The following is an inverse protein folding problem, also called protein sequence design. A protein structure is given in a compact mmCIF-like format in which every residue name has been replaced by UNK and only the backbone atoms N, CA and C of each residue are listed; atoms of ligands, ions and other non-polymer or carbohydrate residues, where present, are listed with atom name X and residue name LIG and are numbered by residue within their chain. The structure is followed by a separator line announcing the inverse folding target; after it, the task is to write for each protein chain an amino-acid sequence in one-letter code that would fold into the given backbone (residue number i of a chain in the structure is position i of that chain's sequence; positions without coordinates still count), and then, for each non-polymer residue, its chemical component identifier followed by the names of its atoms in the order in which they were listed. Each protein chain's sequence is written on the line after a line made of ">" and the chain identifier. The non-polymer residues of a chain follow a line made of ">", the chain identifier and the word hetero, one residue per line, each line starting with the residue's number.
data_IF_073356937411
#
_entry.id   IF_073356937411
#
_cell.length_a   1.000
_cell.length_b   1.000
_cell.length_c   1.000
_cell.angle_alpha   90.00
_cell.angle_beta   90.00
_cell.angle_gamma   90.00
#
_symmetry.space_group_name_H-M   'P 1'
#
loop_
_entity.id
_entity.type
_entity.pdbx_description
1 polymer ?
#
# COMPACT_ATOMS: atom_id res chain seq x y z
N UNK A 1 -55.44 7.16 33.85
CA UNK A 1 -54.24 7.40 33.89
C UNK A 1 -53.53 6.40 34.32
N UNK A 2 -52.63 6.31 33.26
CA UNK A 2 -50.87 5.64 33.61
C UNK A 2 -50.43 4.98 32.14
N UNK A 3 -49.68 6.05 31.98
CA UNK A 3 -48.87 5.85 30.35
C UNK A 3 -47.69 4.79 30.89
N UNK A 4 -47.07 3.91 30.27
CA UNK A 4 -46.08 2.76 30.30
C UNK A 4 -45.02 3.77 29.70
N UNK A 5 -44.07 4.54 30.15
CA UNK A 5 -42.90 4.98 29.25
C UNK A 5 -41.94 4.40 29.40
N UNK A 6 -42.42 3.03 27.99
CA UNK A 6 -40.97 2.28 27.64
C UNK A 6 -40.05 3.04 27.11
N UNK A 7 -39.10 3.25 28.10
CA UNK A 7 -37.60 3.67 28.08
C UNK A 7 -36.45 2.44 26.90
N UNK A 8 -37.12 2.65 25.43
CA UNK A 8 -36.66 2.45 24.56
C UNK A 8 -34.47 3.03 24.98
N UNK A 9 -33.72 2.36 25.99
CA UNK A 9 -32.23 2.59 25.90
C UNK A 9 -31.86 2.16 24.00
N UNK A 10 -31.47 3.64 23.23
CA UNK A 10 -31.15 3.08 22.19
C UNK A 10 -29.52 3.06 22.35
N UNK A 11 -28.78 1.72 22.37
CA UNK A 11 -27.94 1.16 22.57
C UNK A 11 -26.84 2.24 21.59
N UNK A 12 -26.45 2.81 21.37
CA UNK A 12 -25.10 3.57 20.54
C UNK A 12 -23.86 2.68 20.51
N UNK A 13 -24.21 1.36 19.13
CA UNK A 13 -23.48 0.53 18.92
C UNK A 13 -22.27 1.70 17.91
N UNK A 14 -21.10 2.33 19.02
CA UNK A 14 -19.72 2.36 18.56
C UNK A 14 -19.52 1.81 17.89
N UNK A 15 -19.50 1.14 16.79
CA UNK A 15 -18.38 0.55 16.03
C UNK A 15 -17.39 0.81 15.97
N UNK A 16 -16.66 0.06 17.24
CA UNK A 16 -15.39 0.31 17.17
C UNK A 16 -14.46 0.68 15.80
N UNK A 17 -13.54 2.07 15.48
CA UNK A 17 -12.89 1.72 14.04
C UNK A 17 -11.49 0.48 13.82
N UNK A 18 -11.24 0.04 12.78
CA UNK A 18 -10.49 -0.83 12.49
C UNK A 18 -8.98 -0.95 13.05
N UNK A 19 -8.84 0.19 13.37
CA UNK A 19 -7.42 0.96 14.25
C UNK A 19 -7.58 0.90 15.51
N UNK A 20 -8.85 0.75 15.89
CA UNK A 20 -8.88 0.48 17.82
C UNK A 20 -9.02 -0.75 17.93
N UNK A 21 -9.43 -1.96 16.83
CA UNK A 21 -8.97 -3.28 17.40
C UNK A 21 -7.81 -3.31 16.81
N UNK A 22 -7.16 -2.69 15.94
CA UNK A 22 -5.93 -3.17 15.90
C UNK A 22 -5.35 -2.57 17.06
N UNK A 23 -4.94 -2.05 17.80
CA UNK A 23 -4.37 -1.01 18.55
C UNK A 23 -5.07 -1.95 20.02
N UNK A 24 -5.76 -2.59 20.46
CA UNK A 24 -6.82 -3.69 21.22
C UNK A 24 -5.89 -4.80 20.79
N UNK A 25 -5.55 -5.20 20.30
CA UNK A 25 -4.52 -6.69 19.41
C UNK A 25 -3.22 -5.99 19.64
N UNK A 26 -2.80 -5.07 20.21
CA UNK A 26 -1.38 -4.81 19.87
C UNK A 26 -0.66 -4.87 18.83
N UNK A 27 -1.48 -4.57 17.68
CA UNK A 27 -0.72 -4.28 16.27
C UNK A 27 -0.46 -2.96 16.24
N UNK A 28 1.41 -2.35 15.37
CA UNK A 28 1.42 -1.43 15.53
C UNK A 28 1.06 -1.19 14.24
N UNK A 29 0.62 0.31 13.50
CA UNK A 29 0.45 0.24 12.05
C UNK A 29 1.07 1.83 11.72
N UNK A 30 1.47 1.96 10.51
CA UNK A 30 1.95 3.16 9.85
C UNK A 30 1.17 3.29 8.15
N UNK A 31 0.73 4.17 8.72
CA UNK A 31 -0.05 4.91 6.89
C UNK A 31 1.08 4.84 5.66
N UNK A 32 1.09 3.77 4.94
CA UNK A 32 1.92 3.51 4.20
C UNK A 32 1.52 4.75 2.64
N UNK A 33 0.31 4.64 2.10
CA UNK A 33 0.01 5.66 1.12
C UNK A 33 -1.78 5.27 0.82
N UNK A 34 -2.15 5.59 -0.28
CA UNK A 34 -3.50 5.54 -1.03
C UNK A 34 -3.24 3.91 -1.94
N UNK A 35 -4.27 3.16 -1.63
CA UNK A 35 -4.22 1.93 -2.30
C UNK A 35 -5.81 1.61 -2.86
N UNK A 36 -5.58 0.75 -3.85
CA UNK A 36 -6.41 0.67 -4.71
C UNK A 36 -6.51 -1.54 -5.22
N UNK A 37 -7.19 -1.81 -4.57
CA UNK A 37 -7.12 -3.22 -5.23
C UNK A 37 -8.35 -3.75 -6.34
N UNK A 38 -7.66 -4.01 -7.74
CA UNK A 38 -7.79 -4.40 -8.54
C UNK A 38 -7.53 -6.30 -9.03
N UNK A 39 -8.66 -6.71 -8.56
CA UNK A 39 -8.44 -8.39 -8.28
C UNK A 39 -8.58 -9.24 -9.72
N UNK A 40 -9.00 -8.68 -10.40
CA UNK A 40 -9.07 -9.27 -11.54
C UNK A 40 -7.98 -8.60 -13.14
N UNK A 41 -6.90 -8.68 -12.66
CA UNK A 41 -5.79 -8.22 -13.82
C UNK A 41 -6.10 -8.80 -14.90
N UNK A 42 -6.58 -10.22 -14.93
CA UNK A 42 -6.85 -10.96 -16.75
C UNK A 42 -7.71 -9.76 -17.16
N UNK A 43 -8.78 -8.70 -16.79
CA UNK A 43 -9.54 -8.24 -17.76
C UNK A 43 -9.18 -7.11 -18.00
N UNK A 44 -7.76 -7.12 -17.69
CA UNK A 44 -6.90 -5.94 -18.09
C UNK A 44 -6.42 -5.93 -19.85
N UNK A 45 -7.27 -5.07 -20.98
CA UNK A 45 -7.19 -5.37 -22.26
C UNK A 45 -6.13 -4.39 -22.63
N UNK A 46 -5.46 -4.68 -23.62
CA UNK A 46 -4.19 -3.85 -24.27
C UNK A 46 -4.95 -2.72 -25.05
N UNK A 47 -4.04 -1.62 -25.39
CA UNK A 47 -4.72 -0.61 -25.78
C UNK A 47 -3.64 0.91 -26.06
N UNK A 48 -3.71 0.78 -27.20
CA UNK A 48 -2.73 2.16 -27.77
C UNK A 48 -3.37 3.30 -28.02
N UNK A 49 -3.16 4.42 -27.18
CA UNK A 49 -3.89 5.45 -27.52
C UNK A 49 -2.87 6.41 -28.70
N UNK A 50 -3.08 6.93 -29.26
CA UNK A 50 -2.94 7.68 -30.56
C UNK A 50 -2.84 9.08 -29.88
N UNK A 51 -1.77 9.91 -30.03
CA UNK A 51 -2.09 11.05 -29.77
C UNK A 51 -2.16 12.26 -30.77
N UNK A 52 -2.07 11.80 -31.76
CA UNK A 52 -2.18 12.22 -33.03
C UNK A 52 -4.03 13.38 -33.33
N UNK A 53 -4.97 12.72 -33.26
CA UNK A 53 -6.47 13.71 -33.00
C UNK A 53 -6.09 14.99 -32.09
N UNK A 54 -5.84 14.45 -31.05
CA UNK A 54 -5.64 15.35 -30.13
C UNK A 54 -4.46 16.68 -30.39
N UNK A 55 -3.31 15.88 -31.06
CA UNK A 55 -2.74 17.26 -31.67
C UNK A 55 -3.09 18.07 -32.96
N UNK A 56 -4.10 17.27 -33.37
CA UNK A 56 -4.32 18.04 -34.56
C UNK A 56 -5.13 19.14 -34.11
N UNK A 57 -6.21 18.47 -33.08
CA UNK A 57 -6.97 19.72 -32.22
C UNK A 57 -6.53 21.37 -32.33
N UNK A 58 -5.30 21.20 -32.38
CA UNK A 58 -4.53 22.30 -31.66
C UNK A 58 -4.64 23.06 -33.26
N UNK A 59 -5.28 24.48 -32.58
CA UNK A 59 -5.48 25.54 -33.81
C UNK A 59 -4.48 26.26 -34.34
N UNK A 60 -3.62 25.05 -35.30
CA UNK A 60 -2.32 25.75 -35.93
C UNK A 60 -2.44 26.14 -37.13
N UNK A 61 -4.39 26.51 -38.32
CA UNK A 61 -4.59 26.67 -39.21
C UNK A 61 -3.99 28.20 -39.15
N UNK A 62 -4.23 28.64 -38.28
CA UNK A 62 -3.69 30.50 -38.66
C UNK A 62 -2.13 30.69 -38.14
N UNK A 63 -0.99 29.51 -37.66
CA UNK A 63 0.51 29.81 -37.83
C UNK A 63 0.87 30.09 -39.11
N UNK A 64 2.01 30.43 -39.17
CA UNK A 64 3.03 30.37 -39.74
C UNK A 64 3.69 29.10 -39.81
N UNK A 65 4.71 28.34 -41.23
CA UNK A 65 5.20 27.00 -41.15
C UNK A 65 6.20 27.19 -39.95
N UNK A 66 6.85 28.29 -39.91
CA UNK A 66 8.23 27.98 -38.79
C UNK A 66 7.30 28.04 -37.78
N UNK A 67 6.19 28.39 -36.81
CA UNK A 67 5.75 28.75 -35.51
C UNK A 67 5.17 27.20 -35.29
N UNK A 68 4.57 26.74 -36.42
CA UNK A 68 3.87 25.13 -36.78
C UNK A 68 4.75 24.22 -36.44
N UNK A 69 6.08 24.27 -37.28
CA UNK A 69 7.09 23.57 -37.14
C UNK A 69 7.57 23.53 -35.78
N UNK A 70 7.63 24.81 -34.90
CA UNK A 70 8.37 24.79 -33.45
C UNK A 70 7.54 24.31 -32.79
N UNK A 71 6.45 24.41 -32.52
CA UNK A 71 5.34 23.48 -31.86
C UNK A 71 5.37 22.23 -31.86
N UNK A 72 5.58 22.13 -33.22
CA UNK A 72 5.33 19.80 -33.50
C UNK A 72 6.90 19.50 -33.05
N UNK A 73 8.23 20.44 -33.00
CA UNK A 73 9.12 20.02 -32.16
C UNK A 73 8.92 19.83 -30.68
N UNK A 74 8.30 20.91 -30.30
CA UNK A 74 8.04 20.37 -28.74
C UNK A 74 7.54 20.17 -28.45
N UNK A 75 6.23 19.59 -29.17
CA UNK A 75 5.41 18.38 -28.54
C UNK A 75 6.00 17.39 -28.68
N UNK A 76 6.87 16.75 -29.64
CA UNK A 76 7.92 15.78 -29.52
C UNK A 76 8.49 15.63 -28.69
N UNK A 77 9.38 16.72 -28.18
CA UNK A 77 10.23 17.06 -27.47
C UNK A 77 10.04 16.98 -26.00
N UNK A 78 8.70 17.42 -25.81
CA UNK A 78 7.92 17.51 -24.36
C UNK A 78 7.44 16.07 -24.40
N UNK A 79 7.10 15.30 -24.88
CA UNK A 79 6.42 13.66 -25.10
C UNK A 79 7.41 12.97 -24.69
N UNK A 80 9.01 12.79 -25.22
CA UNK A 80 9.79 12.34 -25.21
C UNK A 80 10.91 12.66 -23.29
N UNK A 81 10.74 13.58 -23.16
CA UNK A 81 11.18 13.94 -21.51
C UNK A 81 9.71 13.68 -20.71
N UNK A 82 8.49 13.65 -21.25
CA UNK A 82 7.13 13.36 -19.90
C UNK A 82 7.81 12.11 -19.75
N UNK A 83 7.63 10.92 -20.80
CA UNK A 83 7.74 9.96 -20.50
C UNK A 83 8.99 9.06 -19.59
N UNK A 84 9.95 9.60 -20.06
CA UNK A 84 11.39 9.51 -19.35
C UNK A 84 11.12 9.67 -17.71
N UNK A 85 10.61 11.21 -17.99
CA UNK A 85 10.33 11.07 -16.47
C UNK A 85 9.39 10.54 -15.33
N UNK A 86 8.39 9.87 -16.58
CA UNK A 86 7.59 9.17 -15.76
C UNK A 86 7.55 7.38 -15.55
N UNK A 87 9.18 7.20 -16.21
CA UNK A 87 9.47 6.07 -16.23
C UNK A 87 9.30 5.07 -17.47
N UNK A 88 8.37 5.68 -18.26
CA UNK A 88 8.05 4.90 -19.12
C UNK A 88 8.69 4.78 -20.20
N UNK A 89 9.05 2.97 -20.75
CA UNK A 89 9.96 2.55 -21.74
C UNK A 89 9.52 3.73 -23.04
N UNK A 90 10.74 3.95 -23.77
CA UNK A 90 10.51 5.05 -24.76
C UNK A 90 10.90 3.64 -26.10
N UNK A 91 10.24 3.93 -27.21
CA UNK A 91 10.81 3.10 -28.40
C UNK A 91 10.59 4.40 -29.77
N UNK A 92 11.93 4.62 -29.96
CA UNK A 92 12.28 5.42 -31.21
C UNK A 92 12.83 6.82 -30.70
N UNK A 93 13.82 7.54 -31.25
CA UNK A 93 14.21 8.55 -31.20
C UNK A 93 13.16 9.84 -31.43
N UNK A 94 13.19 10.92 -30.94
CA UNK A 94 12.39 12.03 -31.62
C UNK A 94 12.26 12.32 -33.04
N UNK A 95 11.83 12.80 -33.70
CA UNK A 95 12.21 13.18 -35.37
C UNK A 95 13.02 14.28 -34.80
N UNK A 96 14.31 14.43 -36.13
CA UNK A 96 14.94 15.53 -35.75
C UNK A 96 14.57 16.57 -36.65
N UNK A 97 14.02 17.84 -35.93
CA UNK A 97 13.82 18.79 -36.36
C UNK A 97 15.16 20.15 -35.85
N UNK A 98 15.58 20.88 -37.44
CA UNK A 98 16.55 21.68 -37.60
C UNK A 98 15.77 22.94 -37.27
N UNK A 99 14.80 23.51 -36.14
CA UNK A 99 14.30 24.66 -35.84
C UNK A 99 15.10 24.73 -34.46
N UNK A 100 15.75 26.32 -34.48
CA UNK A 100 15.75 26.80 -33.14
C UNK A 100 15.09 27.68 -32.56
N UNK A 101 14.55 27.70 -31.52
CA UNK A 101 13.58 29.05 -31.02
C UNK A 101 14.36 30.57 -31.20
N UNK A 102 13.67 31.02 -32.68
CA UNK A 102 13.71 32.55 -32.97
C UNK A 102 12.48 33.45 -32.59
N UNK A 103 12.39 34.26 -31.66
CA UNK A 103 11.00 34.70 -31.72
C UNK A 103 10.73 35.70 -32.65
N UNK A 104 12.00 36.07 -33.28
CA UNK A 104 11.57 37.23 -34.69
C UNK A 104 10.91 36.45 -35.48
N UNK A 105 10.97 35.31 -36.02
CA UNK A 105 10.56 34.92 -37.08
C UNK A 105 8.66 34.54 -36.51
N UNK A 106 8.41 34.87 -35.70
CA UNK A 106 6.96 34.91 -34.84
C UNK A 106 6.25 35.80 -35.08
N UNK A 107 4.92 35.82 -35.48
CA UNK A 107 3.68 36.50 -34.83
C UNK A 107 3.42 36.73 -33.23
N UNK A 108 3.12 37.86 -33.32
CA UNK A 108 2.73 38.02 -31.57
C UNK A 108 1.89 36.82 -31.64
N UNK A 109 0.40 36.50 -32.16
CA UNK A 109 -0.58 35.61 -31.74
C UNK A 109 0.07 34.43 -32.36
N UNK A 110 0.68 34.19 -33.13
CA UNK A 110 1.05 32.67 -33.20
C UNK A 110 2.65 32.54 -31.48
N UNK A 111 3.26 33.36 -31.54
CA UNK A 111 3.55 32.90 -29.93
C UNK A 111 3.33 32.53 -28.73
N UNK A 112 1.65 33.05 -28.85
CA UNK A 112 0.79 32.85 -27.81
C UNK A 112 0.28 31.60 -27.95
N UNK A 113 -0.32 31.20 -29.41
CA UNK A 113 -0.58 30.01 -29.28
C UNK A 113 0.37 28.67 -29.69
N UNK A 114 1.68 29.03 -30.23
CA UNK A 114 2.64 28.20 -29.28
C UNK A 114 2.77 27.75 -28.08
N UNK A 115 2.84 28.66 -27.21
CA UNK A 115 2.80 28.78 -25.71
C UNK A 115 2.42 27.78 -24.98
N UNK A 116 0.47 28.35 -25.44
CA UNK A 116 -0.53 27.85 -24.65
C UNK A 116 -0.74 26.30 -25.37
N UNK A 117 -0.47 25.83 -26.42
CA UNK A 117 -0.92 24.77 -26.91
C UNK A 117 0.39 23.79 -26.84
N UNK A 118 1.48 24.04 -26.46
CA UNK A 118 2.66 23.66 -25.47
C UNK A 118 2.71 22.96 -24.27
N UNK A 119 1.99 23.98 -23.55
CA UNK A 119 1.94 24.20 -21.87
C UNK A 119 0.52 23.25 -21.86
N UNK A 120 -0.13 23.62 -22.89
CA UNK A 120 -1.53 22.24 -22.76
C UNK A 120 -1.35 20.93 -22.78
N UNK A 121 -0.87 20.52 -23.99
CA UNK A 121 -0.31 19.34 -24.15
C UNK A 121 0.83 18.90 -23.23
N UNK A 122 1.81 19.50 -22.92
CA UNK A 122 2.63 19.04 -21.44
C UNK A 122 1.70 18.69 -20.19
N UNK A 123 0.61 19.52 -19.74
CA UNK A 123 -0.15 19.26 -18.90
C UNK A 123 -1.14 18.38 -18.39
N UNK A 124 -1.64 18.24 -20.05
CA UNK A 124 -2.74 17.35 -20.16
C UNK A 124 -2.27 15.68 -20.03
N UNK A 125 -1.03 15.37 -20.59
CA UNK A 125 -0.31 14.10 -20.72
C UNK A 125 -0.07 13.68 -19.42
N UNK A 126 0.96 15.14 -18.50
CA UNK A 126 1.28 15.05 -17.29
C UNK A 126 -0.15 14.33 -16.40
N UNK A 127 -1.24 14.77 -16.98
CA UNK A 127 -2.53 14.29 -16.05
C UNK A 127 -2.88 13.06 -16.34
N UNK A 128 -3.14 12.54 -17.69
CA UNK A 128 -2.88 11.27 -18.21
C UNK A 128 -2.59 10.22 -17.36
N UNK A 129 -0.80 10.73 -17.30
CA UNK A 129 -0.21 9.59 -16.50
C UNK A 129 -0.56 9.85 -15.00
N UNK A 130 -0.54 10.93 -14.36
CA UNK A 130 -0.45 11.12 -12.94
C UNK A 130 -1.53 10.32 -12.53
N UNK A 131 -2.38 10.20 -12.92
CA UNK A 131 -3.94 9.80 -12.75
C UNK A 131 -4.57 8.86 -13.41
N UNK A 132 -3.54 8.31 -13.96
CA UNK A 132 -4.09 6.91 -14.67
C UNK A 132 -5.15 7.03 -15.28
N UNK A 133 -5.62 7.53 -15.68
CA UNK A 133 -6.76 7.72 -16.46
C UNK A 133 -7.09 8.52 -18.19
N UNK A 134 -7.88 7.70 -19.18
CA UNK A 134 -7.76 8.44 -19.92
C UNK A 134 -9.15 10.01 -19.98
N UNK A 135 -8.34 10.94 -19.94
CA UNK A 135 -9.09 12.22 -19.38
C UNK A 135 -9.78 12.75 -20.72
N UNK A 136 -10.73 13.77 -20.50
CA UNK A 136 -11.59 14.41 -21.42
C UNK A 136 -10.55 14.87 -22.56
N UNK A 137 -9.55 15.44 -22.48
CA UNK A 137 -8.59 16.23 -23.73
C UNK A 137 -8.35 14.61 -24.89
N UNK A 138 -8.52 12.85 -23.86
CA UNK A 138 -8.44 11.98 -24.90
C UNK A 138 -9.14 11.20 -25.22
N UNK A 139 -10.61 11.48 -24.68
CA UNK A 139 -11.79 10.51 -24.60
C UNK A 139 -12.01 10.21 -26.15
N UNK A 140 -11.80 11.25 -27.24
CA UNK A 140 -12.38 11.18 -28.42
C UNK A 140 -11.57 10.51 -29.23
N UNK A 141 -10.07 10.69 -28.91
CA UNK A 141 -9.56 8.96 -29.39
C UNK A 141 -9.57 7.38 -29.55
N UNK A 142 -10.51 7.45 -28.04
CA UNK A 142 -10.84 6.31 -27.58
C UNK A 142 -12.05 5.79 -28.47
N UNK A 143 -11.92 4.63 -29.26
CA UNK A 143 -13.27 3.96 -29.95
C UNK A 143 -13.84 3.21 -28.94
N UNK A 144 -15.11 3.88 -29.51
CA UNK A 144 -16.15 2.85 -29.19
C UNK A 144 -16.44 1.39 -28.75
N UNK A 145 -15.58 0.66 -29.87
CA UNK A 145 -14.98 -1.07 -29.49
C UNK A 145 -14.69 -1.10 -28.33
N UNK A 146 -13.13 0.08 -28.37
CA UNK A 146 -12.07 -0.09 -27.06
C UNK A 146 -12.83 0.16 -25.34
N UNK A 147 -14.33 1.14 -25.58
CA UNK A 147 -14.95 1.38 -24.63
C UNK A 147 -16.00 0.07 -24.13
N UNK A 148 -16.63 -0.67 -25.13
CA UNK A 148 -17.10 -1.90 -25.41
C UNK A 148 -16.30 -2.97 -24.81
N UNK A 149 -15.03 -3.21 -25.46
CA UNK A 149 -14.14 -4.35 -24.88
C UNK A 149 -13.26 -4.23 -23.23
N UNK A 150 -13.43 -2.70 -22.77
CA UNK A 150 -13.47 -2.43 -21.52
C UNK A 150 -14.13 -2.97 -20.45
N UNK A 151 -15.68 -3.18 -21.23
CA UNK A 151 -16.83 -3.41 -20.02
C UNK A 151 -17.44 -2.04 -20.04
N UNK A 152 -17.49 -0.87 -19.97
CA UNK A 152 -18.07 0.35 -20.42
C UNK A 152 -19.39 0.38 -21.14
N UNK A 153 -20.59 1.08 -20.22
CA UNK A 153 -21.70 1.17 -20.75
C UNK A 153 -21.67 2.25 -21.64
N UNK A 154 -20.85 3.41 -21.27
CA UNK A 154 -20.75 4.43 -22.50
C UNK A 154 -19.60 5.41 -22.10
N UNK A 155 -19.11 6.43 -22.58
CA UNK A 155 -17.78 7.17 -22.14
C UNK A 155 -17.65 7.57 -20.87
N UNK A 156 -18.69 8.00 -20.14
CA UNK A 156 -18.67 8.66 -18.53
C UNK A 156 -18.38 7.39 -17.99
N UNK A 157 -19.22 6.29 -18.17
CA UNK A 157 -18.63 5.17 -17.29
C UNK A 157 -17.36 4.81 -17.71
N UNK A 158 -16.80 4.89 -18.94
CA UNK A 158 -15.56 4.50 -19.36
C UNK A 158 -14.28 5.67 -18.22
N UNK A 159 -14.33 6.66 -18.70
CA UNK A 159 -13.34 7.78 -17.88
C UNK A 159 -13.63 7.36 -16.63
N UNK A 160 -14.88 7.06 -15.87
CA UNK A 160 -14.72 7.27 -14.09
C UNK A 160 -14.07 5.33 -13.82
N UNK A 161 -14.53 4.70 -14.65
CA UNK A 161 -14.25 3.20 -14.14
C UNK A 161 -12.86 2.45 -14.64
N UNK A 162 -12.10 3.33 -15.16
CA UNK A 162 -10.87 2.89 -16.01
C UNK A 162 -9.67 3.01 -15.45
N UNK A 163 -8.90 2.54 -15.14
CA UNK A 163 -7.49 2.73 -14.98
C UNK A 163 -6.14 2.19 -16.38
N UNK A 164 -5.19 3.37 -16.75
CA UNK A 164 -5.03 3.44 -17.56
C UNK A 164 -3.52 2.96 -17.30
N UNK A 165 -2.52 1.98 -17.14
CA UNK A 165 -1.19 1.33 -17.19
C UNK A 165 -0.52 1.55 -17.94
N UNK A 166 0.32 3.01 -18.48
CA UNK A 166 1.44 3.18 -19.46
C UNK A 166 2.35 2.15 -19.42
N UNK A 167 2.87 1.49 -20.94
CA UNK A 167 3.70 0.64 -20.79
C UNK A 167 5.13 1.25 -21.76
N UNK A 168 4.55 1.41 -22.55
CA UNK A 168 5.25 2.45 -23.41
C UNK A 168 5.20 3.58 -24.31
N UNK A 169 6.33 4.08 -25.00
CA UNK A 169 5.86 5.41 -25.67
C UNK A 169 6.28 4.97 -26.83
N UNK A 170 6.31 5.62 -28.08
CA UNK A 170 6.57 5.43 -29.23
C UNK A 170 6.18 6.79 -29.40
N UNK A 171 7.57 7.62 -29.52
CA UNK A 171 7.67 8.74 -29.69
C UNK A 171 7.36 9.22 -31.04
N UNK A 172 8.12 8.62 -32.23
CA UNK A 172 7.90 8.69 -33.67
C UNK A 172 6.67 8.58 -34.10
N UNK A 173 5.59 7.94 -33.43
CA UNK A 173 4.60 7.97 -33.96
C UNK A 173 3.41 8.75 -33.03
N UNK A 174 3.81 9.13 -31.88
CA UNK A 174 3.13 10.28 -31.10
C UNK A 174 2.18 8.78 -30.47
N UNK A 175 2.25 7.55 -29.61
CA UNK A 175 1.21 6.66 -29.45
C UNK A 175 2.21 6.12 -28.16
N UNK A 176 1.18 5.82 -27.06
CA UNK A 176 1.46 5.33 -25.87
C UNK A 176 0.36 3.72 -25.72
N UNK A 177 1.61 2.97 -25.91
CA UNK A 177 1.00 1.62 -25.17
C UNK A 177 0.59 1.68 -24.13
N UNK A 178 -0.99 0.84 -23.61
CA UNK A 178 -1.21 0.80 -22.53
C UNK A 178 -1.83 -0.28 -22.31
N UNK A 179 -1.87 -0.85 -20.74
CA UNK A 179 -3.08 -1.69 -20.34
C UNK A 179 -3.73 -0.92 -20.06
N UNK A 180 -5.43 -1.28 -20.54
CA UNK A 180 -6.61 -0.72 -20.01
C UNK A 180 -7.25 -1.59 -18.47
N UNK A 181 -7.57 -1.37 -17.68
CA UNK A 181 -8.12 -2.03 -16.55
C UNK A 181 -9.37 -1.59 -16.22
N UNK A 182 -10.32 -2.64 -16.41
CA UNK A 182 -12.15 -1.80 -16.10
C UNK A 182 -11.91 -2.64 -14.81
N UNK A 183 -12.71 -1.52 -13.70
CA UNK A 183 -13.16 -2.28 -12.57
C UNK A 183 -14.37 -3.19 -12.27
N UNK A 184 -14.22 -4.37 -12.55
CA UNK A 184 -15.43 -5.30 -12.85
C UNK A 184 -16.07 -5.39 -11.33
N UNK A 185 -15.85 -4.89 -10.39
CA UNK A 185 -16.37 -4.56 -9.21
C UNK A 185 -17.66 -3.21 -8.95
N UNK A 186 -18.82 -3.70 -8.05
CA UNK A 186 -19.64 -2.18 -8.48
C UNK A 186 -18.97 -1.44 -6.96
N UNK A 187 -18.18 -2.25 -6.51
CA UNK A 187 -17.07 -1.35 -5.28
C UNK A 187 -15.44 -1.34 -5.31
N UNK A 188 -15.05 -0.28 -6.52
CA UNK A 188 -13.45 -0.41 -6.04
C UNK A 188 -13.12 -0.31 -4.65
N UNK A 189 -12.63 -1.39 -4.34
CA UNK A 189 -11.67 -1.26 -3.08
C UNK A 189 -10.29 -0.15 -2.61
N UNK A 190 -10.77 1.05 -2.73
CA UNK A 190 -9.97 1.97 -2.83
C UNK A 190 -10.23 2.63 -1.30
N UNK A 191 -8.77 2.86 -0.73
CA UNK A 191 -8.70 2.61 0.96
C UNK A 191 -7.35 2.97 1.23
N UNK A 192 -6.83 2.94 2.05
CA UNK A 192 -5.49 3.53 3.00
C UNK A 192 -4.95 2.52 2.97
N UNK A 193 -3.32 2.23 2.56
CA UNK A 193 -2.66 1.29 3.00
C UNK A 193 -1.95 1.41 4.15
N UNK A 194 -2.03 0.53 5.05
CA UNK A 194 -1.45 0.25 6.13
C UNK A 194 -0.24 -0.65 6.41
N UNK A 195 0.93 -0.05 6.77
CA UNK A 195 2.22 -1.29 7.11
C UNK A 195 1.50 -1.96 8.42
N UNK A 196 1.36 -3.23 9.17
CA UNK A 196 1.24 -3.97 9.89
C UNK A 196 2.78 -4.29 10.87
N UNK A 197 2.89 -4.88 12.11
CA UNK A 197 3.65 -5.77 13.00
C UNK A 197 2.62 -5.97 13.93
N UNK A 198 2.67 -6.80 14.24
CA UNK A 198 2.59 -7.46 15.84
C UNK A 198 3.44 -6.91 17.04
N UNK A 199 3.01 -6.53 18.07
CA UNK A 199 4.41 -5.67 19.21
C UNK A 199 4.60 -7.09 19.59
N UNK A 200 3.81 -8.17 20.18
CA UNK A 200 4.30 -9.96 21.30
C UNK A 200 4.42 -9.25 22.37
N UNK A 201 4.23 -10.35 23.39
CA UNK A 201 4.30 -10.09 24.54
C UNK A 201 5.39 -10.84 25.38
N UNK A 202 6.38 -10.83 26.34
CA UNK A 202 6.59 -11.49 27.35
C UNK A 202 6.00 -12.59 27.89
N UNK A 203 6.26 -13.52 27.77
CA UNK A 203 5.22 -14.68 28.97
C UNK A 203 6.36 -15.15 30.10
N UNK A 204 5.72 -16.11 30.64
CA UNK A 204 6.55 -17.06 31.50
C UNK A 204 7.91 -16.22 32.58
N UNK A 205 6.82 -14.95 32.80
CA UNK A 205 8.54 -14.30 33.74
C UNK A 205 9.32 -13.76 32.98
N UNK A 206 9.04 -13.74 31.45
CA UNK A 206 10.26 -12.83 30.70
C UNK A 206 11.05 -13.85 30.04
N UNK A 207 11.05 -15.26 30.28
CA UNK A 207 11.15 -16.43 29.20
C UNK A 207 11.38 -16.79 28.26
N UNK A 208 9.95 -16.02 27.88
CA UNK A 208 9.32 -16.24 26.04
C UNK A 208 8.93 -15.50 25.54
N UNK A 209 9.46 -14.82 24.94
CA UNK A 209 9.10 -13.73 23.68
C UNK A 209 7.74 -14.41 22.71
N UNK A 210 6.65 -13.85 22.45
CA UNK A 210 5.40 -14.80 21.62
C UNK A 210 5.37 -13.44 20.79
N UNK A 211 4.66 -13.94 19.35
CA UNK A 211 4.31 -12.35 18.61
C UNK A 211 3.35 -13.42 17.57
N UNK A 212 2.39 -12.19 17.39
CA UNK A 212 1.21 -13.35 16.19
C UNK A 212 2.27 -12.52 14.91
N UNK A 213 2.62 -13.75 14.08
CA UNK A 213 2.61 -13.20 12.65
C UNK A 213 1.53 -12.85 11.52
N UNK A 214 1.21 -11.71 11.48
CA UNK A 214 0.34 -11.18 10.69
C UNK A 214 1.16 -10.40 9.63
N UNK A 215 -0.01 -10.69 8.49
CA UNK A 215 0.28 -10.30 7.28
C UNK A 215 1.19 -8.57 7.35
N UNK A 216 2.14 -8.39 6.40
CA UNK A 216 2.69 -6.91 6.78
C UNK A 216 2.31 -5.88 6.37
N UNK A 217 1.40 -6.15 5.46
CA UNK A 217 1.10 -4.88 4.60
C UNK A 217 -0.98 -5.40 4.42
N UNK A 218 -1.90 -4.42 4.88
CA UNK A 218 -3.12 -4.16 4.57
C UNK A 218 -3.70 -3.25 3.96
N UNK A 219 -4.69 -3.37 2.60
CA UNK A 219 -5.65 -2.29 2.31
C UNK A 219 -6.92 -2.17 3.20
N UNK A 220 -7.55 -0.90 4.05
CA UNK A 220 -8.45 -0.80 4.68
C UNK A 220 -9.37 -0.19 4.00
N UNK A 221 -10.70 -0.43 3.74
CA UNK A 221 -11.71 0.09 2.99
C UNK A 221 -12.64 0.33 3.78
N UNK A 222 -13.84 1.04 3.55
CA UNK A 222 -15.11 1.21 4.49
C UNK A 222 -15.75 0.31 4.88
N UNK A 223 -15.33 -0.92 3.83
CA UNK A 223 -15.74 -2.17 3.98
C UNK A 223 -15.30 -3.50 4.68
N UNK A 224 -13.87 -3.37 4.61
CA UNK A 224 -12.83 -4.61 4.51
C UNK A 224 -11.69 -4.16 4.81
N UNK A 225 -11.13 -4.75 5.51
CA UNK A 225 -9.64 -5.40 5.62
C UNK A 225 -8.61 -6.25 4.86
N UNK A 226 -8.12 -5.88 3.79
CA UNK A 226 -8.02 -6.78 2.75
C UNK A 226 -6.20 -6.87 3.00
N UNK A 227 -5.84 -8.42 3.27
CA UNK A 227 -4.28 -8.44 3.28
C UNK A 227 -3.64 -8.58 1.94
N UNK A 228 -3.00 -7.44 2.06
CA UNK A 228 -1.66 -7.12 0.51
C UNK A 228 -0.15 -7.75 0.07
N UNK A 229 0.56 -8.08 -0.68
CA UNK A 229 1.78 -8.17 -0.86
C UNK A 229 2.54 -7.01 -1.84
N UNK A 230 2.80 -5.99 -1.31
CA UNK A 230 3.37 -4.90 -1.74
C UNK A 230 4.19 -5.34 -3.17
N UNK A 231 4.77 -6.82 -3.19
CA UNK A 231 5.88 -6.82 -4.19
C UNK A 231 4.69 -6.90 -5.60
N UNK A 232 3.42 -7.74 -5.07
CA UNK A 232 2.63 -7.51 -5.96
C UNK A 232 1.60 -6.53 -6.27
N UNK A 233 1.84 -5.67 -6.21
CA UNK A 233 1.40 -4.20 -6.21
C UNK A 233 2.50 -3.32 -7.07
N UNK A 234 1.53 -2.84 -8.32
CA UNK A 234 2.31 -1.38 -8.61
C UNK A 234 2.23 -0.32 -8.12
N UNK A 235 3.37 0.37 -7.39
CA UNK A 235 3.92 1.75 -6.85
C UNK A 235 3.48 2.91 -8.18
N UNK A 236 2.88 3.51 -8.27
CA UNK A 236 2.58 4.75 -9.20
C UNK A 236 2.40 5.48 -8.78
N UNK A 237 4.11 6.65 -9.11
CA UNK A 237 4.42 8.56 -8.55
C UNK A 237 4.78 8.52 -7.40
N UNK A 238 5.08 7.15 -6.52
CA UNK A 238 5.04 7.10 -5.09
C UNK A 238 4.25 7.55 -4.05
N UNK A 239 2.61 7.56 -4.55
CA UNK A 239 1.46 8.29 -4.20
C UNK A 239 0.39 7.56 -4.35
N UNK A 240 0.28 6.61 -5.23
CA UNK A 240 -0.79 5.72 -5.45
C UNK A 240 -0.17 4.58 -5.54
N UNK A 241 -0.68 3.06 -4.93
CA UNK A 241 -0.66 1.70 -4.95
C UNK A 241 -1.61 1.14 -5.51
N UNK A 242 -1.71 0.36 -6.57
CA UNK A 242 -2.45 -0.39 -7.77
C UNK A 242 -1.87 -2.23 -6.56
N UNK A 243 -2.84 -2.76 -6.35
CA UNK A 243 -2.46 -4.22 -6.03
C UNK A 243 -3.26 -5.06 -6.92
N UNK A 244 -3.13 -6.04 -7.19
CA UNK A 244 -3.65 -6.68 -8.32
C UNK A 244 -4.11 -8.18 -7.40
N UNK A 245 -3.58 -8.34 -6.60
CA UNK A 245 -4.28 -9.68 -5.90
C UNK A 245 -4.59 -9.64 -4.39
N UNK A 246 -4.95 -10.07 -3.78
CA UNK A 246 -5.52 -10.42 -2.22
C UNK A 246 -3.84 -11.52 -2.13
N UNK A 247 -3.07 -11.02 -0.84
CA UNK A 247 -2.57 -12.18 -0.17
C UNK A 247 -3.37 -12.89 0.55
N UNK A 248 -3.05 -14.36 -0.46
CA UNK A 248 -3.51 -15.77 0.24
C UNK A 248 -3.23 -16.02 1.63
N UNK A 249 -4.40 -15.75 2.76
CA UNK A 249 -4.11 -15.74 3.85
C UNK A 249 -5.34 -15.94 4.89
N UNK A 250 -5.62 -16.92 6.16
CA UNK A 250 -6.28 -17.62 6.75
C UNK A 250 -6.26 -16.23 7.98
N UNK A 251 -5.36 -15.98 8.31
CA UNK A 251 -5.11 -14.78 9.31
C UNK A 251 -5.86 -13.56 8.87
N UNK A 252 -7.32 -13.69 9.98
CA UNK A 252 -8.10 -12.34 10.48
C UNK A 252 -7.22 -11.77 10.98
N UNK A 253 -6.70 -10.19 10.75
CA UNK A 253 -5.60 -9.02 11.38
C UNK A 253 -6.35 -8.02 12.20
N UNK A 254 -8.18 -8.32 12.33
CA UNK A 254 -8.82 -7.49 13.50
C UNK A 254 -8.87 -8.13 14.36
N UNK A 255 -8.90 -10.05 14.66
CA UNK A 255 -9.13 -11.08 15.65
C UNK A 255 -8.10 -11.46 15.69
N UNK A 256 -7.11 -11.53 15.15
CA UNK A 256 -5.86 -11.97 15.09
C UNK A 256 -6.07 -13.95 15.03
N UNK A 257 -7.32 -13.92 14.43
CA UNK A 257 -7.82 -15.30 14.86
C UNK A 257 -6.90 -16.15 13.36
N UNK A 258 -6.47 -17.12 13.23
CA UNK A 258 -6.40 -17.98 12.61
C UNK A 258 -4.25 -17.53 12.45
N UNK A 259 -4.03 -16.60 12.86
CA UNK A 259 -2.82 -15.88 12.77
C UNK A 259 -1.87 -17.08 13.29
N UNK A 260 -0.76 -17.49 12.46
CA UNK A 260 0.65 -18.11 13.20
C UNK A 260 0.62 -17.26 14.12
N UNK A 261 1.42 -17.94 15.37
CA UNK A 261 1.88 -17.95 16.38
C UNK A 261 3.96 -18.29 16.72
N UNK A 262 4.43 -17.12 16.63
CA UNK A 262 5.85 -17.83 17.08
C UNK A 262 6.50 -16.94 18.08
N UNK A 263 7.48 -18.41 18.82
CA UNK A 263 8.18 -17.98 19.81
C UNK A 263 9.35 -17.94 19.62
N UNK A 264 10.14 -17.17 20.86
CA UNK A 264 11.63 -17.24 21.12
C UNK A 264 11.70 -17.65 22.72
N UNK A 265 12.69 -18.48 22.84
CA UNK A 265 13.70 -18.40 23.90
C UNK A 265 14.20 -17.01 24.36
N UNK A 266 13.65 -16.47 25.55
CA UNK A 266 14.35 -15.23 25.92
C UNK A 266 15.85 -15.61 26.64
N UNK A 267 17.21 -14.99 26.61
CA UNK A 267 18.44 -15.52 27.17
C UNK A 267 18.69 -14.07 27.92
N UNK A 268 19.60 -13.95 28.21
CA UNK A 268 20.07 -12.65 29.05
C UNK A 268 20.73 -11.88 27.19
N UNK A 269 20.61 -10.80 27.06
CA UNK A 269 21.12 -10.31 25.81
C UNK A 269 19.75 -9.99 24.54
N UNK A 270 19.05 -10.96 24.89
CA UNK A 270 17.82 -11.33 24.08
C UNK A 270 17.32 -10.08 23.51
N UNK A 271 17.42 -9.60 21.93
CA UNK A 271 16.88 -8.55 21.39
C UNK A 271 16.11 -9.02 19.79
N UNK A 272 14.95 -8.72 20.10
CA UNK A 272 13.92 -9.12 18.89
C UNK A 272 13.68 -7.61 18.16
N UNK A 273 13.41 -7.30 16.51
CA UNK A 273 13.06 -6.40 15.45
C UNK A 273 12.28 -6.76 15.06
N UNK A 274 11.27 -6.16 14.34
CA UNK A 274 10.36 -6.39 13.36
C UNK A 274 10.25 -4.85 13.10
N UNK A 275 9.91 -4.49 11.51
CA UNK A 275 9.70 -3.32 10.63
C UNK A 275 7.82 -3.51 10.39
N UNK A 276 7.62 -2.19 10.52
CA UNK A 276 6.39 -2.01 9.94
C UNK A 276 6.86 -0.50 9.36
N UNK A 277 6.52 -0.41 7.30
CA UNK A 277 6.80 0.68 7.55
C UNK A 277 8.47 1.16 7.60
N UNK A 278 7.94 2.46 7.76
CA UNK A 278 9.33 3.05 8.31
C UNK A 278 9.73 2.59 10.36
N UNK A 279 8.65 2.44 10.18
CA UNK A 279 9.21 2.23 11.87
C UNK A 279 9.25 0.88 12.31
N UNK A 280 10.04 0.51 13.66
CA UNK A 280 10.53 -0.80 14.20
C UNK A 280 9.46 -0.97 15.63
N UNK A 281 9.02 -1.98 15.83
CA UNK A 281 8.81 -2.86 17.11
C UNK A 281 10.47 -3.40 17.46
N UNK A 282 10.46 -3.49 18.90
CA UNK A 282 11.56 -4.26 19.20
C UNK A 282 11.19 -4.86 20.66
N UNK A 283 11.18 -5.83 20.72
CA UNK A 283 11.33 -6.36 22.05
C UNK A 283 12.60 -6.71 22.46
N UNK A 284 13.03 -6.84 23.93
CA UNK A 284 14.52 -7.13 24.74
C UNK A 284 14.35 -7.08 26.32
N UNK A 285 15.22 -8.16 26.86
CA UNK A 285 15.45 -8.19 27.72
C UNK A 285 16.31 -7.03 28.47
N UNK A 286 17.04 -6.32 28.14
CA UNK A 286 18.12 -5.49 28.29
C UNK A 286 17.35 -4.00 28.68
N UNK A 287 17.96 -3.44 29.50
CA UNK A 287 17.52 -2.24 29.88
C UNK A 287 17.98 -0.85 29.05
N UNK A 288 19.01 -2.05 28.21
CA UNK A 288 20.02 -0.71 27.17
C UNK A 288 20.08 -1.42 26.09
N UNK A 289 20.11 -0.39 24.81
CA UNK A 289 19.97 -1.61 23.27
C UNK A 289 20.81 -0.29 22.80
N UNK A 290 21.34 -1.03 21.67
CA UNK A 290 22.25 -0.68 20.54
C UNK A 290 21.66 -0.56 19.48
N UNK A 291 20.81 0.28 19.06
CA UNK A 291 19.69 0.77 18.12
C UNK A 291 20.17 0.73 16.45
N UNK A 292 21.38 1.38 16.72
CA UNK A 292 22.15 1.72 15.68
C UNK A 292 23.96 0.87 15.47
N UNK A 293 23.65 -0.11 15.47
CA UNK A 293 24.31 -1.27 15.83
C UNK A 293 26.15 -0.47 15.76
N UNK A 294 26.11 0.77 16.15
CA UNK A 294 27.33 1.10 16.53
C UNK A 294 28.25 1.78 17.57
N UNK A 295 27.66 0.75 18.50
CA UNK A 295 28.60 0.10 20.00
C UNK A 295 27.67 1.48 20.90
N UNK A 296 26.59 2.24 20.23
CA UNK A 296 26.07 3.18 21.34
C UNK A 296 24.67 3.05 21.80
N UNK A 297 24.79 2.08 23.32
CA UNK A 297 23.59 2.00 24.02
C UNK A 297 22.67 3.04 24.05
N UNK A 298 21.28 2.87 24.58
CA UNK A 298 20.13 4.03 24.77
C UNK A 298 19.12 3.24 25.94
N UNK A 299 19.26 3.88 26.51
CA UNK A 299 17.66 2.96 27.55
C UNK A 299 16.76 3.21 26.58
N UNK A 300 16.32 1.77 27.14
CA UNK A 300 14.69 1.79 26.51
C UNK A 300 13.46 1.95 27.09
N UNK A 301 12.32 2.52 26.41
CA UNK A 301 11.05 2.95 27.47
C UNK A 301 10.16 1.98 28.32
N UNK A 302 11.07 0.60 27.74
CA UNK A 302 10.46 -0.75 27.91
C UNK A 302 10.67 -1.81 27.81
N UNK A 303 10.16 -2.86 27.70
CA UNK A 303 10.60 -4.30 26.98
C UNK A 303 10.38 -4.37 25.59
N UNK A 304 9.18 -4.38 25.24
CA UNK A 304 8.22 -4.03 24.46
C UNK A 304 8.10 -2.65 23.90
N UNK A 305 8.72 -1.94 23.24
CA UNK A 305 9.04 -0.44 22.57
C UNK A 305 8.94 -0.34 21.41
N UNK A 306 8.43 0.57 20.70
CA UNK A 306 8.20 1.30 18.90
C UNK A 306 9.30 2.40 19.10
N UNK A 307 10.17 2.20 17.83
CA UNK A 307 11.34 3.29 17.36
C UNK A 307 10.42 3.98 15.89
N UNK A 308 10.15 5.14 15.87
CA UNK A 308 9.55 5.74 15.31
C UNK A 308 10.56 7.09 14.65
N UNK A 309 11.05 7.26 13.15
CA UNK A 309 12.03 8.79 12.88
C UNK A 309 10.40 9.31 12.53
N UNK A 310 10.97 10.80 12.85
CA UNK A 310 10.30 11.72 12.61
C UNK A 310 11.11 13.17 12.41
N UNK A 311 10.35 13.42 10.92
CA UNK A 311 11.21 14.73 10.62
C UNK A 311 10.66 15.96 11.97
N UNK A 312 12.23 16.22 12.58
CA UNK A 312 11.61 17.84 13.10
C UNK A 312 12.78 18.65 12.30
N UNK A 313 11.65 19.98 12.30
CA UNK A 313 12.87 21.20 11.70
C UNK A 313 13.22 22.07 12.79
N UNK A 314 14.16 21.97 13.83
CA UNK A 314 14.72 22.73 15.14
C UNK A 314 14.73 23.86 14.79
N UNK A 315 14.68 24.92 15.64
CA UNK A 315 14.69 26.52 15.61
C UNK A 315 16.03 27.23 14.42
N UNK A 316 17.07 26.32 13.85
CA UNK A 316 17.56 26.33 12.67
C UNK A 316 18.12 26.40 11.48
N UNK A 317 16.36 25.86 11.19
CA UNK A 317 16.09 25.83 9.75
C UNK A 317 16.50 24.78 8.96
N UNK A 318 17.02 23.76 9.29
CA UNK A 318 17.42 22.60 8.80
C UNK A 318 16.27 21.34 9.35
N UNK A 319 15.84 20.63 8.59
CA UNK A 319 14.85 19.57 9.20
C UNK A 319 16.21 18.80 9.45
N UNK A 320 15.98 17.92 10.81
CA UNK A 320 16.53 16.83 11.19
C UNK A 320 15.57 15.27 11.45
N UNK A 321 16.37 14.44 11.30
CA UNK A 321 15.74 12.96 11.50
C UNK A 321 15.39 12.59 13.53
N UNK A 322 14.48 12.79 14.19
CA UNK A 322 14.70 12.57 15.69
C UNK A 322 14.11 11.30 15.39
N UNK A 323 14.31 10.41 16.11
CA UNK A 323 14.36 9.41 16.47
C UNK A 323 13.28 9.19 17.69
N UNK A 324 11.80 8.81 18.02
CA UNK A 324 11.06 8.71 19.18
C UNK A 324 11.15 7.12 19.58
N UNK A 325 11.33 7.17 20.83
CA UNK A 325 11.06 5.73 21.60
C UNK A 325 9.86 5.75 22.24
N UNK A 326 8.70 5.26 21.92
CA UNK A 326 7.25 4.72 22.67
C UNK A 326 7.05 3.80 23.36
N UNK A 327 7.04 3.37 24.76
CA UNK A 327 6.64 1.79 25.03
C UNK A 327 5.09 1.16 24.40
N UNK A 328 5.73 0.11 23.75
CA UNK A 328 4.16 -0.77 23.29
C UNK A 328 3.13 -0.73 24.31
N UNK A 329 1.94 -0.90 24.04
CA UNK A 329 0.80 -0.92 24.82
C UNK A 329 0.26 -2.64 24.85
N UNK A 330 0.63 -2.73 26.00
CA UNK A 330 0.55 -4.29 26.56
C UNK A 330 -1.41 -4.16 26.54
N UNK A 331 -2.02 -5.07 26.10
CA UNK A 331 -3.20 -5.36 26.86
C UNK A 331 -3.22 -5.88 28.17
N UNK A 332 -4.35 -5.48 29.49
CA UNK A 332 -4.45 -6.02 30.48
C UNK A 332 -4.55 -7.59 30.74
N UNK A 333 -5.14 -8.14 30.03
CA UNK A 333 -4.61 -9.44 29.77
C UNK A 333 -3.98 -10.08 28.58
N UNK A 334 -2.93 -10.91 28.93
CA UNK A 334 -2.00 -11.37 27.69
C UNK A 334 -2.97 -12.27 26.70
N UNK A 335 -2.68 -11.88 25.52
CA UNK A 335 -3.34 -11.98 24.15
C UNK A 335 -3.43 -13.66 23.85
N UNK A 336 -1.99 -14.70 24.22
CA UNK A 336 -1.71 -15.47 24.56
C UNK A 336 -1.87 -16.54 25.42
N UNK A 337 -2.65 -17.57 24.80
CA UNK A 337 -2.74 -19.08 26.28
C UNK A 337 -1.37 -19.14 26.86
N UNK A 338 -1.56 -20.23 28.04
CA UNK A 338 -0.52 -20.57 28.87
C UNK A 338 0.44 -20.81 27.99
N UNK A 339 1.86 -20.95 28.35
CA UNK A 339 2.77 -22.15 27.31
C UNK A 339 2.84 -23.59 27.82
N UNK A 340 2.92 -24.91 26.99
CA UNK A 340 3.11 -26.13 27.85
C UNK A 340 4.62 -26.14 28.33
N UNK A 341 4.76 -26.74 29.03
CA UNK A 341 6.28 -26.94 29.93
C UNK A 341 7.05 -27.64 28.52
N UNK A 342 6.11 -28.47 28.14
CA UNK A 342 7.12 -29.39 27.06
C UNK A 342 7.80 -28.43 25.94
N UNK A 343 6.78 -27.35 25.59
CA UNK A 343 7.20 -26.45 24.22
C UNK A 343 8.22 -25.67 24.62
N UNK A 344 7.99 -25.18 26.20
CA UNK A 344 8.96 -24.29 26.60
C UNK A 344 10.50 -24.46 26.61
N UNK A 345 10.50 -25.86 26.79
CA UNK A 345 11.86 -26.80 26.14
C UNK A 345 12.19 -26.41 25.33
N UNK A 346 12.06 -26.31 24.15
CA UNK A 346 12.44 -26.66 22.75
C UNK A 346 12.45 -25.20 21.70
N UNK A 347 12.48 -24.27 22.69
CA UNK A 347 12.25 -22.78 22.32
C UNK A 347 13.81 -22.37 22.05
N UNK A 348 14.33 -21.74 21.41
CA UNK A 348 15.61 -20.77 21.32
C UNK A 348 15.82 -19.61 21.02
N UNK A 349 17.04 -18.83 21.63
CA UNK A 349 17.09 -17.84 21.23
C UNK A 349 17.15 -16.92 19.97
N UNK A 350 17.88 -17.84 19.45
CA UNK A 350 18.37 -17.12 17.57
C UNK A 350 17.21 -17.44 16.45
N UNK A 351 16.17 -18.45 16.79
CA UNK A 351 15.38 -19.01 15.75
C UNK A 351 13.89 -18.85 16.08
N UNK A 352 12.68 -18.29 15.70
CA UNK A 352 11.23 -18.61 16.35
C UNK A 352 11.03 -20.07 15.94
N UNK A 353 10.26 -20.23 16.71
CA UNK A 353 9.32 -21.19 17.15
C UNK A 353 8.23 -21.40 16.64
N UNK A 354 7.39 -22.12 15.77
CA UNK A 354 6.07 -21.88 15.39
C UNK A 354 5.24 -22.27 16.77
N UNK A 355 4.27 -22.10 16.98
CA UNK A 355 3.26 -22.34 18.52
C UNK A 355 1.65 -22.91 17.41
N UNK A 356 1.25 -23.74 18.48
CA UNK A 356 -0.30 -23.92 17.98
C UNK A 356 -1.09 -23.63 18.91
N UNK A 357 -2.43 -23.39 18.74
CA UNK A 357 -3.63 -23.56 20.20
C UNK A 357 -4.23 -24.92 20.17
N UNK A 358 -3.60 -25.02 21.46
CA UNK A 358 -4.37 -26.72 21.51
C UNK A 358 -5.13 -26.79 23.29
N UNK A 359 -5.98 -27.50 23.16
CA UNK A 359 -7.26 -27.33 24.31
C UNK A 359 -6.77 -29.05 25.63
N UNK A 360 -6.30 -28.30 26.47
CA UNK A 360 -6.85 -29.70 27.36
C UNK A 360 -7.76 -29.21 28.48
N UNK A 361 -8.50 -30.13 28.70
CA UNK A 361 -9.73 -30.20 29.70
C UNK A 361 -10.89 -28.29 29.71
N UNK A 362 -10.75 -28.29 28.16
CA UNK A 362 -11.52 -26.87 28.08
C UNK A 362 -10.53 -25.87 28.30
N UNK A 363 -9.53 -25.70 28.44
CA UNK A 363 -8.50 -24.71 28.65
C UNK A 363 -7.34 -24.72 27.44
N UNK A 364 -7.05 -23.51 26.85
CA UNK A 364 -6.35 -23.39 25.58
C UNK A 364 -4.89 -22.81 26.24
N UNK A 365 -4.16 -23.81 25.64
CA UNK A 365 -2.80 -23.92 25.81
C UNK A 365 -1.98 -23.38 24.47
N UNK A 366 0.05 -23.23 24.37
CA UNK A 366 0.38 -22.67 23.45
C UNK A 366 1.12 -24.31 23.62
N UNK A 367 0.97 -25.06 22.12
CA UNK A 367 2.27 -26.01 21.88
C UNK A 367 2.97 -26.37 20.60
N UNK A 368 4.10 -26.38 20.28
CA UNK A 368 4.73 -26.71 19.47
C UNK A 368 4.16 -27.34 18.55
N UNK A 369 3.61 -28.73 19.03
CA UNK A 369 3.16 -29.53 18.36
C UNK A 369 1.56 -29.41 17.41
N UNK A 370 1.66 -29.35 16.29
CA UNK A 370 0.18 -29.49 15.80
C UNK A 370 -0.72 -30.12 15.86
N UNK A 371 -1.40 -30.72 17.14
CA UNK A 371 -2.45 -31.55 17.67
C UNK A 371 -3.36 -30.75 16.54
N UNK A 372 -3.71 -31.63 14.88
CA UNK A 372 -4.81 -31.79 14.52
C UNK A 372 -5.90 -32.66 15.78
N UNK A 373 -6.73 -31.86 15.68
CA UNK A 373 -7.65 -32.11 16.29
C UNK A 373 -8.43 -33.58 15.91
N UNK A 374 -7.76 -34.76 16.15
CA UNK A 374 -7.95 -36.11 16.82
C UNK A 374 -8.89 -36.18 17.85
N UNK A 375 -10.37 -36.75 17.95
CA UNK A 375 -10.72 -36.59 19.20
C UNK A 375 -10.15 -37.38 20.16
N UNK A 376 -9.60 -38.22 19.27
CA UNK A 376 -8.25 -39.44 20.31
C UNK A 376 -7.68 -39.12 21.30
N UNK A 377 -7.26 -37.88 21.71
CA UNK A 377 -5.96 -37.10 22.57
C UNK A 377 -6.95 -36.73 23.43
N UNK A 378 -8.04 -36.16 23.07
CA UNK A 378 -8.80 -35.36 24.21
C UNK A 378 -9.44 -36.35 25.06
N UNK A 379 -10.06 -37.86 24.27
CA UNK A 379 -10.32 -38.82 24.69
C UNK A 379 -9.18 -39.42 25.87
N UNK A 380 -8.43 -39.22 25.49
CA UNK A 380 -6.69 -39.97 26.40
C UNK A 380 -6.58 -39.49 27.54
N UNK A 381 -6.69 -38.10 27.40
CA UNK A 381 -6.34 -36.78 28.77
C UNK A 381 -7.44 -36.94 29.57
N UNK A 382 -8.69 -37.29 28.57
CA UNK A 382 -10.20 -36.87 29.84
C UNK A 382 -10.36 -38.28 30.69
N UNK A 383 -9.46 -39.75 30.35
CA UNK A 383 -9.40 -40.55 31.10
C UNK A 383 -7.85 -40.94 31.74
N UNK A 384 -7.13 -40.58 31.47
CA UNK A 384 -6.03 -40.23 32.99
C UNK A 384 -4.89 -40.69 32.66
N UNK A 385 -5.10 -41.40 31.14
CA UNK A 385 -3.88 -42.53 30.79
C UNK A 385 -2.41 -41.84 30.46
#
# INVERSE_FOLDING_TARGET
>A
MRLLATLLLLATTTHASVLDAFRANGIEFEVYGEGRLIPEKQNCVPYTLDLNEFINSFNTNNMNEYSRGLLQKRIFTSFDAICRKFHIQVTSEPPVYNLTEDRTQMRYLDYFDYNWNSLRFERDLKSLFLEHKINHPFLDAVSQETIKRAGASDVLDFSQKTTVFPKMCNVKQMTVDTMICFNISETPQSGTIYALAHGGEFLHNEEVYAYYDIPQFALITQQAVIPIELEKCKVLFGTYIYCFEEFDTQCDVRTLSDCPIYAYKTDDDFVFRRNFGIGYIYATTESEVDLYQNGTRQVVPGRVFVLRTNYETPESGVPVMIPEMTPHQESEKSQFAELLPESQKILKSGTPTRLYTTQRRGVNFLSHKHFDQGAWETVRDFFGF
#
